data_IF_106050311755
#
_entry.id   IF_106050311755
#
_cell.length_a   1.000
_cell.length_b   1.000
_cell.length_c   1.000
_cell.angle_alpha   90.00
_cell.angle_beta   90.00
_cell.angle_gamma   90.00
#
_symmetry.space_group_name_H-M   'P 1'
#
loop_
_entity.id
_entity.type
_entity.pdbx_description
1 polymer ?
#
# COMPACT_ATOMS: atom_id res chain seq x y z
N UNK A 1 -27.90 0.52 22.52
CA UNK A 1 -27.06 -0.24 22.27
C UNK A 1 -27.32 -0.15 20.40
N UNK A 2 -25.95 -0.20 19.99
CA UNK A 2 -26.32 0.06 18.75
C UNK A 2 -25.95 -1.47 18.00
N UNK A 3 -26.66 -1.21 16.58
CA UNK A 3 -27.06 -2.43 16.03
C UNK A 3 -25.79 -2.74 14.73
N UNK A 4 -25.22 -3.74 14.47
CA UNK A 4 -24.03 -3.68 13.53
C UNK A 4 -24.89 -4.92 12.10
N UNK A 5 -24.62 -4.42 10.62
CA UNK A 5 -24.98 -5.55 9.45
C UNK A 5 -22.99 -5.48 9.21
N UNK A 6 -22.89 -6.49 9.38
CA UNK A 6 -21.57 -6.79 8.21
C UNK A 6 -21.47 -7.02 6.83
N UNK A 7 -20.95 -6.51 6.55
CA UNK A 7 -20.70 -6.10 4.74
C UNK A 7 -19.62 -6.34 4.22
N UNK A 8 -19.65 -7.68 3.50
CA UNK A 8 -18.31 -8.02 3.18
C UNK A 8 -18.43 -8.51 1.57
N UNK A 9 -17.47 -7.91 0.37
CA UNK A 9 -17.53 -8.24 -0.59
C UNK A 9 -16.23 -9.77 -0.64
N UNK A 10 -16.20 -10.47 -1.30
CA UNK A 10 -15.78 -11.90 -1.60
C UNK A 10 -15.30 -12.64 -2.61
N UNK A 11 -14.17 -12.84 -2.94
CA UNK A 11 -13.97 -13.67 -4.23
C UNK A 11 -12.51 -14.62 -3.77
N UNK A 12 -13.19 -15.90 -3.76
CA UNK A 12 -12.03 -17.14 -3.93
C UNK A 12 -11.00 -16.62 -2.42
N UNK A 13 -11.95 -16.55 -1.31
CA UNK A 13 -11.64 -16.68 0.03
C UNK A 13 -11.59 -17.53 0.80
N UNK A 14 -11.39 -18.82 0.58
CA UNK A 14 -11.72 -19.82 1.08
C UNK A 14 -10.78 -20.08 2.38
N UNK A 15 -9.64 -20.10 2.42
CA UNK A 15 -8.68 -20.22 3.11
C UNK A 15 -8.64 -19.37 4.59
N UNK A 16 -9.11 -17.95 4.20
CA UNK A 16 -9.04 -17.00 5.48
C UNK A 16 -10.39 -16.07 5.39
N UNK A 17 -11.55 -16.43 4.70
CA UNK A 17 -12.81 -16.34 5.42
C UNK A 17 -13.60 -16.78 6.54
N UNK A 18 -13.68 -17.99 6.76
CA UNK A 18 -13.76 -18.57 8.14
C UNK A 18 -13.03 -17.51 9.19
N UNK A 19 -11.66 -17.50 9.43
CA UNK A 19 -10.86 -17.32 10.54
C UNK A 19 -11.40 -15.16 10.70
N UNK A 20 -11.39 -14.95 9.71
CA UNK A 20 -12.23 -13.60 9.80
C UNK A 20 -13.28 -13.60 10.05
N UNK A 21 -14.27 -14.27 9.84
CA UNK A 21 -15.93 -14.67 10.76
C UNK A 21 -16.22 -14.64 11.74
N UNK A 22 -14.97 -15.98 12.37
CA UNK A 22 -15.22 -16.31 13.42
C UNK A 22 -14.63 -15.11 14.27
N UNK A 23 -13.81 -14.10 14.32
CA UNK A 23 -13.43 -13.12 15.22
C UNK A 23 -14.15 -12.20 15.52
N UNK A 24 -15.25 -12.15 14.62
CA UNK A 24 -16.05 -10.18 14.98
C UNK A 24 -17.77 -11.01 14.45
N UNK A 25 -18.26 -12.63 14.30
CA UNK A 25 -19.69 -12.87 13.93
C UNK A 25 -20.66 -12.72 15.05
N UNK A 26 -20.01 -12.81 16.47
CA UNK A 26 -20.40 -12.88 17.41
C UNK A 26 -21.91 -11.55 18.30
N UNK A 27 -20.56 -10.44 17.74
CA UNK A 27 -20.61 -9.11 17.35
C UNK A 27 -21.59 -8.40 16.62
N UNK A 28 -21.85 -9.44 15.20
CA UNK A 28 -22.48 -8.90 14.42
C UNK A 28 -24.53 -8.91 14.75
N UNK A 29 -25.40 -8.12 14.34
CA UNK A 29 -26.95 -8.44 14.45
C UNK A 29 -27.33 -8.88 12.74
N UNK A 30 -26.42 -8.79 11.85
CA UNK A 30 -26.62 -9.54 10.44
C UNK A 30 -24.95 -8.88 9.78
N UNK A 31 -25.21 -10.39 8.87
CA UNK A 31 -23.86 -10.73 8.45
C UNK A 31 -24.36 -10.51 6.92
N UNK A 32 -23.70 -9.89 5.82
CA UNK A 32 -24.23 -9.74 4.64
C UNK A 32 -22.66 -9.79 4.02
N UNK A 33 -22.96 -11.48 2.82
CA UNK A 33 -21.92 -11.58 1.72
C UNK A 33 -22.22 -11.28 0.52
N UNK A 34 -21.52 -10.70 0.20
CA UNK A 34 -21.61 -10.55 -1.43
C UNK A 34 -20.28 -10.90 -2.28
N UNK A 35 -20.66 -12.10 -2.85
CA UNK A 35 -19.54 -12.57 -3.42
C UNK A 35 -19.60 -12.43 -4.84
N UNK A 36 -18.58 -11.91 -5.31
CA UNK A 36 -18.15 -11.23 -6.69
C UNK A 36 -17.58 -12.38 -7.85
N UNK A 37 -17.74 -13.89 -8.11
CA UNK A 37 -17.63 -14.85 -8.65
C UNK A 37 -16.52 -15.95 -8.18
N UNK A 38 -16.73 -16.13 -6.73
CA UNK A 38 -15.75 -17.24 -6.27
C UNK A 38 -16.03 -18.64 -6.96
N UNK A 39 -14.79 -19.54 -7.36
CA UNK A 39 -14.73 -20.60 -7.81
C UNK A 39 -14.69 -21.84 -7.17
N UNK A 40 -14.18 -21.65 -5.68
CA UNK A 40 -13.50 -21.91 -4.69
C UNK A 40 -14.95 -22.44 -3.81
N UNK A 41 -14.32 -23.00 -2.16
CA UNK A 41 -15.63 -23.09 -1.56
C UNK A 41 -15.79 -21.79 -0.52
N UNK A 42 -15.64 -20.97 -0.80
CA UNK A 42 -16.17 -19.36 -0.46
C UNK A 42 -17.49 -19.37 -0.16
N UNK A 43 -18.29 -19.58 -1.04
CA UNK A 43 -19.64 -19.66 -0.45
C UNK A 43 -20.20 -20.73 0.16
N UNK A 44 -19.61 -21.64 0.35
CA UNK A 44 -19.83 -22.63 0.93
C UNK A 44 -19.75 -22.34 2.52
N UNK A 45 -18.45 -21.84 2.61
CA UNK A 45 -17.83 -21.59 4.05
C UNK A 45 -19.17 -20.26 4.41
N UNK A 46 -19.23 -19.17 3.91
CA UNK A 46 -19.99 -17.92 4.26
C UNK A 46 -21.50 -18.60 4.72
N UNK A 47 -21.82 -19.50 4.25
CA UNK A 47 -23.43 -20.35 4.38
C UNK A 47 -23.16 -20.70 5.56
N UNK A 48 -21.83 -20.83 6.50
CA UNK A 48 -22.10 -21.63 8.08
C UNK A 48 -22.64 -20.51 8.77
N UNK A 49 -22.57 -19.32 8.59
CA UNK A 49 -22.46 -17.81 9.10
C UNK A 49 -24.23 -16.64 8.66
N UNK A 50 -24.56 -17.38 7.49
CA UNK A 50 -25.36 -16.59 6.97
C UNK A 50 -26.15 -16.82 5.86
N UNK A 51 -27.28 -16.94 5.80
CA UNK A 51 -28.00 -17.43 5.05
C UNK A 51 -28.17 -15.59 3.44
N UNK A 52 -27.39 -14.39 4.11
CA UNK A 52 -27.51 -13.27 3.19
C UNK A 52 -25.99 -13.14 2.29
N UNK A 53 -26.49 -14.44 1.09
CA UNK A 53 -25.23 -14.19 0.59
C UNK A 53 -25.91 -13.83 -0.87
N UNK A 54 -24.96 -12.46 -1.67
CA UNK A 54 -25.66 -12.11 -2.47
C UNK A 54 -24.26 -12.22 -4.20
N UNK A 55 -24.94 -12.38 -5.06
CA UNK A 55 -24.39 -12.56 -6.10
C UNK A 55 -24.22 -11.45 -6.79
N UNK A 56 -23.01 -10.75 -7.28
CA UNK A 56 -22.14 -9.77 -7.74
C UNK A 56 -21.78 -9.72 -8.97
N UNK A 57 -22.15 -9.29 -10.38
CA UNK A 57 -21.43 -9.78 -11.38
C UNK A 57 -20.17 -8.84 -11.47
N UNK A 58 -18.45 -8.96 -11.32
CA UNK A 58 -17.72 -8.04 -11.23
C UNK A 58 -17.80 -7.25 -12.33
N UNK A 59 -17.62 -6.04 -12.16
CA UNK A 59 -17.82 -5.18 -13.24
C UNK A 59 -15.63 -3.93 -13.15
N UNK A 60 -15.02 -4.95 -12.63
CA UNK A 60 -13.80 -3.63 -12.18
C UNK A 60 -13.33 -3.07 -11.53
N UNK A 61 -14.58 -3.10 -10.75
CA UNK A 61 -14.99 -1.95 -9.82
C UNK A 61 -15.21 -2.31 -8.38
N UNK A 62 -14.56 -2.30 -7.33
CA UNK A 62 -14.69 -2.38 -6.02
C UNK A 62 -15.81 -1.78 -5.00
N UNK A 63 -15.72 -0.27 -5.46
CA UNK A 63 -16.69 0.78 -5.05
C UNK A 63 -18.09 0.14 -5.10
N UNK A 64 -18.19 -0.53 -6.58
CA UNK A 64 -19.65 -0.87 -6.93
C UNK A 64 -19.91 -1.99 -6.33
N UNK A 65 -19.24 -2.62 -5.95
CA UNK A 65 -19.76 -3.96 -5.24
C UNK A 65 -19.84 -3.53 -3.69
N UNK A 66 -18.86 -2.78 -2.97
CA UNK A 66 -19.22 -2.31 -1.76
C UNK A 66 -20.32 -1.86 -1.31
N UNK A 67 -20.55 -0.80 -2.72
CA UNK A 67 -22.21 -0.12 -2.43
C UNK A 67 -23.42 -0.94 -2.38
N UNK A 68 -23.38 -2.08 -3.62
CA UNK A 68 -24.01 -3.31 -3.70
C UNK A 68 -24.15 -3.85 -2.33
N UNK A 69 -22.93 -4.24 -1.98
CA UNK A 69 -22.98 -4.73 -0.45
C UNK A 69 -24.10 -3.80 1.17
N UNK A 70 -23.63 -2.64 1.15
CA UNK A 70 -24.14 -1.77 1.61
C UNK A 70 -25.69 -1.30 1.51
N UNK A 71 -26.47 -1.55 0.22
CA UNK A 71 -27.28 -1.40 0.12
C UNK A 71 -28.72 -2.44 0.90
N UNK A 72 -27.85 -3.66 0.93
CA UNK A 72 -28.42 -4.86 1.69
C UNK A 72 -28.43 -4.62 3.22
N UNK A 73 -27.67 -3.68 3.89
CA UNK A 73 -27.41 -3.63 5.13
C UNK A 73 -28.88 -2.87 5.87
N UNK A 74 -29.58 -3.65 6.94
CA UNK A 74 -30.48 -2.83 7.64
C UNK A 74 -30.34 -2.62 9.18
N UNK A 75 -29.21 -2.70 9.67
CA UNK A 75 -28.90 -2.49 10.75
C UNK A 75 -28.70 -0.51 11.58
N UNK A 76 -27.82 -0.35 12.64
CA UNK A 76 -27.89 1.18 12.65
C UNK A 76 -26.39 1.75 12.01
N UNK A 77 -25.49 0.72 12.09
CA UNK A 77 -24.29 0.80 11.27
C UNK A 77 -23.42 -0.41 10.93
N UNK A 78 -23.04 -0.14 9.95
CA UNK A 78 -21.82 -1.40 8.64
C UNK A 78 -20.99 -1.40 9.20
N UNK A 79 -20.18 -2.47 9.99
CA UNK A 79 -18.92 -3.07 9.45
C UNK A 79 -18.64 -3.66 8.44
N UNK A 80 -17.26 -2.84 8.06
CA UNK A 80 -17.34 -3.37 6.11
C UNK A 80 -15.52 -3.70 6.54
N UNK A 81 -15.39 -5.17 6.96
CA UNK A 81 -14.06 -6.06 7.13
C UNK A 81 -13.66 -6.19 5.30
N UNK A 82 -12.68 -6.52 5.14
CA UNK A 82 -11.91 -7.31 4.41
C UNK A 82 -11.78 -8.98 4.97
N UNK A 83 -11.76 -9.96 3.81
CA UNK A 83 -12.40 -11.26 4.21
C UNK A 83 -10.86 -11.81 5.03
N UNK A 84 -9.61 -11.63 4.81
CA UNK A 84 -8.30 -11.46 5.59
C UNK A 84 -8.20 -10.80 6.76
N UNK A 85 -8.76 -10.27 7.23
CA UNK A 85 -9.00 -8.93 9.01
C UNK A 85 -9.41 -9.86 10.04
N UNK A 86 -8.45 -9.40 10.67
CA UNK A 86 -9.01 -10.32 12.04
C UNK A 86 -9.02 -9.53 13.46
N UNK A 87 -10.08 -9.69 13.63
CA UNK A 87 -9.98 -8.87 15.72
C UNK A 87 -9.10 -10.48 16.05
N UNK A 88 -8.05 -10.10 16.92
CA UNK A 88 -7.90 -10.82 18.75
C UNK A 88 -8.36 -10.70 19.86
N UNK A 89 -8.29 -11.44 20.51
CA UNK A 89 -9.19 -10.93 21.99
C UNK A 89 -9.51 -9.97 22.42
N UNK A 90 -8.72 -8.95 22.30
CA UNK A 90 -8.55 -8.08 23.39
C UNK A 90 -9.19 -6.77 22.22
N UNK A 91 -9.28 -6.86 20.99
CA UNK A 91 -9.80 -5.80 20.06
C UNK A 91 -11.20 -6.22 19.84
N UNK A 92 -11.28 -7.72 19.93
CA UNK A 92 -12.66 -8.25 20.32
C UNK A 92 -13.67 -7.52 21.35
N UNK A 93 -12.91 -7.09 22.20
CA UNK A 93 -13.57 -6.90 23.92
C UNK A 93 -13.88 -5.63 23.62
N UNK A 94 -12.85 -4.96 22.87
CA UNK A 94 -13.12 -3.11 22.60
C UNK A 94 -13.82 -2.74 21.61
N UNK A 95 -14.16 -3.77 20.22
CA UNK A 95 -15.36 -3.41 19.65
C UNK A 95 -16.77 -3.68 20.25
N UNK A 96 -16.84 -5.33 21.19
CA UNK A 96 -17.97 -4.86 22.29
C UNK A 96 -18.30 -4.33 23.18
N UNK A 97 -17.92 -3.78 23.61
CA UNK A 97 -17.67 -2.37 24.58
C UNK A 97 -17.85 -1.51 23.48
N UNK A 98 -17.39 -1.22 22.63
CA UNK A 98 -17.74 0.47 21.06
C UNK A 98 -19.33 0.52 21.09
N UNK A 99 -19.75 -0.83 20.73
CA UNK A 99 -20.86 -1.58 20.04
C UNK A 99 -22.32 -0.46 21.52
N UNK A 100 -21.47 -0.86 23.10
CA UNK A 100 -23.03 -0.51 23.75
C UNK A 100 -22.76 1.10 24.18
N UNK A 101 -21.01 1.56 24.02
CA UNK A 101 -21.48 3.32 24.49
C UNK A 101 -21.11 4.08 22.96
N UNK A 102 -21.49 3.59 21.72
CA UNK A 102 -21.20 4.10 20.50
C UNK A 102 -22.76 5.42 20.49
N UNK A 103 -21.41 6.69 20.41
CA UNK A 103 -22.85 7.52 20.34
C UNK A 103 -23.53 8.13 19.01
N UNK A 104 -24.69 8.11 18.76
CA UNK A 104 -25.46 8.84 17.81
C UNK A 104 -25.07 9.73 17.18
N UNK A 105 -24.11 10.51 17.27
CA UNK A 105 -23.93 11.60 16.43
C UNK A 105 -22.23 11.06 15.94
N UNK A 106 -21.63 9.86 16.10
CA UNK A 106 -20.35 9.09 15.57
C UNK A 106 -21.02 8.78 14.51
N UNK A 107 -20.15 9.30 13.06
CA UNK A 107 -21.06 8.82 11.93
C UNK A 107 -19.71 7.52 11.18
N UNK A 108 -18.61 7.70 11.85
CA UNK A 108 -17.29 7.06 10.90
C UNK A 108 -16.56 6.76 12.27
N UNK A 109 -16.62 5.09 12.13
CA UNK A 109 -15.41 4.72 13.29
C UNK A 109 -14.19 4.57 12.34
N UNK A 110 -12.62 5.14 12.62
CA UNK A 110 -11.66 4.31 12.05
C UNK A 110 -10.94 3.39 13.15
N UNK A 111 -10.57 2.48 12.46
CA UNK A 111 -9.76 1.45 13.31
C UNK A 111 -8.44 1.65 13.32
N UNK A 112 -7.26 1.63 14.05
CA UNK A 112 -5.63 0.82 13.50
C UNK A 112 -5.47 -0.26 12.44
N UNK A 113 -5.54 0.06 11.48
CA UNK A 113 -4.91 -1.14 10.85
C UNK A 113 -3.24 -1.43 11.38
N UNK A 114 -2.79 -2.78 11.27
CA UNK A 114 -1.70 -3.33 11.36
C UNK A 114 -1.28 -4.78 10.61
N UNK A 115 -0.33 -4.40 9.84
CA UNK A 115 -0.20 -5.65 8.82
C UNK A 115 0.90 -6.02 9.39
N UNK A 116 0.94 -7.84 9.03
CA UNK A 116 2.29 -8.44 9.34
C UNK A 116 3.12 -7.92 8.38
N UNK A 117 4.43 -8.12 8.97
CA UNK A 117 5.93 -7.82 8.12
C UNK A 117 6.21 -8.28 6.87
N UNK A 118 5.80 -9.22 6.68
CA UNK A 118 5.95 -10.12 5.54
C UNK A 118 5.22 -9.56 4.42
N UNK A 119 4.13 -9.19 4.27
CA UNK A 119 2.66 -8.65 3.46
C UNK A 119 2.67 -6.93 3.65
N UNK A 120 3.62 -6.60 4.09
CA UNK A 120 3.19 -4.47 4.54
C UNK A 120 2.79 -4.09 3.72
N UNK A 121 1.26 -3.84 3.75
CA UNK A 121 0.49 -3.36 2.96
C UNK A 121 0.20 -1.31 3.20
N UNK A 122 0.99 -1.51 4.37
CA UNK A 122 1.41 -0.23 4.63
C UNK A 122 2.47 0.33 4.66
N UNK A 123 3.21 1.00 3.23
CA UNK A 123 4.42 1.16 2.80
C UNK A 123 5.20 2.59 3.69
N UNK A 124 4.57 2.84 4.65
CA UNK A 124 5.43 4.28 5.06
C UNK A 124 4.87 4.36 6.49
N UNK A 125 4.13 3.58 7.20
CA UNK A 125 4.17 3.72 8.40
C UNK A 125 3.93 2.31 9.20
N UNK A 126 3.62 2.06 10.57
CA UNK A 126 3.54 0.77 11.07
C UNK A 126 1.75 0.53 10.86
N UNK A 127 1.54 1.15 11.43
CA UNK A 127 -0.24 1.12 11.67
C UNK A 127 -0.70 2.60 10.45
N UNK A 128 -1.57 2.09 10.00
CA UNK A 128 -3.24 3.30 9.21
C UNK A 128 -4.05 3.13 10.34
N UNK A 129 -4.71 4.55 10.06
CA UNK A 129 -6.21 4.69 10.27
C UNK A 129 -7.16 4.57 9.24
N UNK A 130 -7.97 3.26 9.29
CA UNK A 130 -8.71 2.96 8.09
C UNK A 130 -10.30 3.17 8.45
N UNK A 131 -11.35 4.18 8.18
CA UNK A 131 -12.51 3.73 8.61
C UNK A 131 -13.19 2.45 8.37
N UNK A 132 -13.75 2.25 9.58
CA UNK A 132 -14.11 0.42 9.11
C UNK A 132 -15.75 0.42 9.71
N UNK A 133 -16.05 1.29 10.77
CA UNK A 133 -17.89 1.13 10.73
C UNK A 133 -18.71 2.55 10.49
N UNK A 134 -19.91 2.25 9.39
CA UNK A 134 -20.26 3.51 8.98
C UNK A 134 -22.01 3.43 9.42
N UNK A 135 -22.19 4.54 9.76
CA UNK A 135 -23.46 4.91 10.51
C UNK A 135 -24.40 4.63 9.43
N UNK A 136 -25.29 3.52 8.88
CA UNK A 136 -26.41 3.50 7.85
C UNK A 136 -27.34 4.50 7.44
N UNK A 137 -27.48 5.69 7.96
CA UNK A 137 -28.60 6.19 8.15
C UNK A 137 -28.23 7.59 7.36
N UNK A 138 -26.68 7.61 7.09
CA UNK A 138 -26.36 8.40 6.08
C UNK A 138 -25.63 7.55 4.77
N UNK A 139 -26.09 7.86 3.78
CA UNK A 139 -25.36 7.13 2.49
C UNK A 139 -24.17 7.72 2.42
N UNK A 140 -23.20 6.59 3.00
CA UNK A 140 -22.00 6.38 2.85
C UNK A 140 -21.83 6.16 0.75
N UNK A 141 -21.36 6.65 0.20
CA UNK A 141 -21.24 6.47 -1.10
C UNK A 141 -19.48 5.83 -0.88
N UNK A 142 -18.99 4.44 -1.84
CA UNK A 142 -17.61 4.34 -1.96
C UNK A 142 -17.19 4.91 -3.46
N UNK A 143 -16.05 5.47 -3.50
CA UNK A 143 -15.88 5.79 -4.60
C UNK A 143 -14.56 5.29 -5.08
N UNK A 144 -14.15 5.56 -6.47
CA UNK A 144 -12.64 5.08 -7.00
C UNK A 144 -12.92 3.36 -7.03
N UNK A 145 -12.77 2.57 -8.15
CA UNK A 145 -13.24 1.26 -8.99
C UNK A 145 -11.89 0.59 -7.92
N UNK A 146 -10.73 1.15 -7.56
CA UNK A 146 -9.62 0.09 -7.06
C UNK A 146 -8.93 1.02 -5.47
N UNK A 147 -8.39 0.49 -4.65
CA UNK A 147 -8.03 1.61 -3.24
C UNK A 147 -9.46 2.58 -3.16
N UNK A 148 -10.20 1.98 -3.17
CA UNK A 148 -11.27 2.80 -2.62
C UNK A 148 -11.43 3.49 -0.97
N UNK A 149 -12.54 4.46 -1.48
CA UNK A 149 -12.22 5.50 -0.48
C UNK A 149 -14.24 5.62 -0.14
N UNK A 150 -14.70 6.15 0.85
CA UNK A 150 -15.38 6.63 1.44
C UNK A 150 -15.17 8.38 2.20
N UNK A 151 -16.03 9.22 1.54
CA UNK A 151 -15.66 10.74 1.66
C UNK A 151 -15.75 11.10 3.48
N UNK A 152 -15.17 11.55 3.60
CA UNK A 152 -14.76 11.88 5.41
C UNK A 152 -15.00 13.20 6.15
N UNK A 153 -16.36 13.48 5.56
CA UNK A 153 -16.65 14.91 6.21
C UNK A 153 -17.77 15.11 7.13
N UNK A 154 -18.18 13.76 7.86
CA UNK A 154 -18.84 13.56 8.95
C UNK A 154 -18.38 13.35 10.23
N UNK A 155 -19.01 13.21 11.44
CA UNK A 155 -18.72 13.07 12.68
C UNK A 155 -17.50 11.57 12.57
N UNK A 156 -15.73 11.98 13.07
CA UNK A 156 -15.54 10.55 13.00
C UNK A 156 -14.87 10.59 13.83
N UNK A 157 -14.72 9.35 14.58
CA UNK A 157 -14.14 8.51 16.08
C UNK A 157 -13.17 7.78 15.72
N UNK A 158 -11.95 7.86 16.15
CA UNK A 158 -10.38 7.20 15.86
C UNK A 158 -10.30 6.21 17.05
N UNK A 159 -10.79 5.08 16.94
CA UNK A 159 -10.72 3.85 17.79
C UNK A 159 -9.25 3.83 18.20
N UNK A 160 -8.85 3.06 18.97
CA UNK A 160 -7.52 2.29 19.78
C UNK A 160 -7.91 0.64 19.05
N UNK A 161 -8.79 0.45 18.24
CA UNK A 161 -9.18 -0.90 18.33
C UNK A 161 -8.35 -1.48 16.78
N UNK A 162 -7.35 -2.48 16.70
CA UNK A 162 -6.35 -2.66 16.20
C UNK A 162 -6.89 -4.28 14.94
N UNK A 163 -7.04 -3.70 13.94
CA UNK A 163 -7.38 -4.83 12.81
C UNK A 163 -6.03 -5.57 12.30
N UNK A 164 -6.02 -6.66 12.59
CA UNK A 164 -4.94 -7.43 11.98
C UNK A 164 -4.91 -8.05 10.86
N UNK A 165 -4.49 -7.29 9.88
CA UNK A 165 -4.23 -7.93 8.05
C UNK A 165 -3.68 -8.79 7.65
N UNK A 166 -4.25 -10.40 7.43
CA UNK A 166 -3.14 -11.44 7.60
C UNK A 166 -3.76 -11.96 6.23
N UNK A 167 -3.25 -11.44 5.06
CA UNK A 167 -3.07 -11.96 3.19
C UNK A 167 -2.31 -13.15 2.90
N UNK A 168 -2.66 -14.03 2.62
CA UNK A 168 -1.79 -15.09 2.30
C UNK A 168 -1.36 -15.00 0.81
N UNK A 169 -1.55 -13.45 -0.07
CA UNK A 169 -1.14 -13.79 -1.04
C UNK A 169 -1.13 -12.14 -1.57
N UNK A 170 -0.19 -11.37 -2.59
CA UNK A 170 -0.24 -10.44 -2.45
C UNK A 170 -0.96 -10.62 -4.15
N UNK A 171 -1.97 -9.31 -4.47
CA UNK A 171 -3.23 -8.95 -5.62
C UNK A 171 -2.52 -7.86 -6.28
N UNK A 172 -1.48 -7.95 -6.24
CA UNK A 172 -0.76 -5.99 -7.10
C UNK A 172 -0.94 -6.38 -8.51
N UNK A 173 -0.72 -7.83 -9.11
CA UNK A 173 -1.19 -8.01 -10.49
C UNK A 173 -2.86 -7.44 -11.17
N UNK A 174 -3.47 -8.15 -10.20
CA UNK A 174 -5.05 -8.07 -10.46
C UNK A 174 -5.07 -6.55 -10.56
N UNK A 175 -4.68 -5.33 -9.30
CA UNK A 175 -4.84 -4.22 -9.17
C UNK A 175 -3.88 -3.33 -10.55
N UNK A 176 -3.18 -3.59 -11.45
CA UNK A 176 -2.73 -2.92 -11.90
C UNK A 176 -3.52 -2.87 -13.22
N UNK A 177 -4.04 -4.50 -13.77
CA UNK A 177 -5.55 -4.61 -14.78
C UNK A 177 -6.01 -3.43 -14.30
N UNK A 178 -6.62 -3.02 -13.16
CA UNK A 178 -7.41 -2.00 -12.73
C UNK A 178 -7.21 -0.78 -13.26
N UNK A 179 -6.06 -0.18 -12.57
CA UNK A 179 -5.64 1.38 -13.26
C UNK A 179 -5.10 1.40 -14.70
N UNK A 180 -4.77 0.26 -15.46
CA UNK A 180 -4.85 0.64 -16.71
C UNK A 180 -6.22 0.34 -17.58
N UNK A 181 -7.08 -0.41 -17.15
CA UNK A 181 -8.23 -0.43 -17.72
C UNK A 181 -8.97 1.47 -17.47
N UNK A 182 -8.95 1.90 -15.99
CA UNK A 182 -8.80 3.44 -15.76
C UNK A 182 -8.88 4.17 -16.89
N UNK A 183 -7.01 4.02 -16.77
CA UNK A 183 -6.65 4.69 -17.71
C UNK A 183 -7.52 4.78 -19.31
N UNK A 184 -7.23 3.53 -19.83
CA UNK A 184 -7.73 3.38 -21.68
C UNK A 184 -9.17 4.03 -21.26
N UNK A 185 -10.67 3.72 -20.15
CA UNK A 185 -11.70 4.66 -20.46
C UNK A 185 -11.57 5.92 -20.31
N UNK A 186 -10.85 6.46 -19.30
CA UNK A 186 -11.35 8.18 -18.76
C UNK A 186 -10.27 9.24 -18.77
N UNK A 187 -8.54 8.18 -19.31
CA UNK A 187 -7.98 9.03 -20.32
C UNK A 187 -6.98 9.44 -19.04
N UNK A 188 -7.20 9.67 -17.59
CA UNK A 188 -6.93 10.28 -16.42
C UNK A 188 -6.81 9.66 -15.39
N UNK A 189 -6.24 9.38 -14.13
CA UNK A 189 -6.31 9.20 -12.98
C UNK A 189 -6.71 10.54 -12.09
N UNK A 190 -7.29 10.17 -11.08
CA UNK A 190 -7.21 10.86 -9.70
C UNK A 190 -6.01 11.62 -9.24
N UNK A 191 -5.69 12.34 -8.64
CA UNK A 191 -4.26 12.31 -8.16
C UNK A 191 -4.36 11.74 -6.81
N UNK A 192 -5.08 10.62 -6.18
CA UNK A 192 -5.19 9.96 -5.14
C UNK A 192 -4.56 8.18 -5.99
N UNK A 193 -5.30 8.00 -7.23
CA UNK A 193 -5.01 7.09 -8.00
C UNK A 193 -3.50 7.09 -8.35
N UNK A 194 -3.36 7.90 -9.23
CA UNK A 194 -1.92 8.35 -10.02
C UNK A 194 -0.97 8.06 -8.53
N UNK A 195 -0.72 8.84 -7.22
CA UNK A 195 -0.10 7.93 -6.10
C UNK A 195 -0.15 6.63 -5.77
N UNK A 196 -1.29 5.91 -5.67
CA UNK A 196 -1.78 4.45 -5.77
C UNK A 196 -0.75 3.69 -6.52
N UNK A 197 -0.67 4.10 -7.87
CA UNK A 197 -0.42 3.23 -8.90
C UNK A 197 1.36 3.42 -9.21
N UNK A 198 1.84 4.98 -8.87
CA UNK A 198 2.46 4.61 -8.65
C UNK A 198 3.25 4.04 -7.58
N UNK A 199 3.04 4.35 -6.71
CA UNK A 199 3.40 3.52 -5.27
C UNK A 199 3.42 1.44 -5.55
N UNK A 200 2.11 0.95 -5.98
CA UNK A 200 2.10 0.13 -6.39
C UNK A 200 3.34 -0.63 -7.14
N UNK A 201 3.61 0.07 -8.36
CA UNK A 201 4.90 0.02 -9.20
C UNK A 201 6.21 -0.04 -8.77
N UNK A 202 6.44 1.03 -7.39
CA UNK A 202 7.21 0.98 -6.92
C UNK A 202 7.57 -0.23 -6.53
N UNK A 203 6.84 -0.48 -4.94
CA UNK A 203 6.92 -1.73 -4.72
C UNK A 203 6.89 -3.44 -5.20
N UNK A 204 5.79 -3.46 -5.73
CA UNK A 204 5.80 -4.86 -6.66
C UNK A 204 5.88 -5.22 -8.45
N UNK A 205 5.90 -3.93 -8.58
CA UNK A 205 6.14 -3.60 -10.01
C UNK A 205 6.95 -4.48 -10.93
N UNK A 206 7.16 -5.31 -11.84
CA UNK A 206 8.16 -6.07 -12.54
C UNK A 206 8.29 -5.54 -13.98
N UNK A 207 9.21 -5.58 -14.55
CA UNK A 207 9.18 -5.04 -16.08
C UNK A 207 8.45 -4.99 -16.59
N UNK A 208 7.63 -6.05 -16.69
CA UNK A 208 6.28 -6.38 -17.38
C UNK A 208 5.47 -4.93 -17.08
N UNK A 209 5.18 -5.27 -15.81
CA UNK A 209 4.04 -3.53 -15.37
C UNK A 209 4.62 -2.68 -15.41
N UNK A 210 5.82 -2.32 -15.18
CA UNK A 210 6.20 -0.87 -15.76
C UNK A 210 6.43 -0.83 -17.22
N UNK A 211 6.60 -1.67 -18.08
CA UNK A 211 6.45 -1.77 -18.96
C UNK A 211 5.15 -1.38 -19.70
N UNK A 212 4.25 -1.76 -19.31
CA UNK A 212 2.69 -1.19 -19.53
C UNK A 212 2.57 -0.28 -19.54
N UNK A 213 2.72 0.69 -17.83
CA UNK A 213 2.38 1.52 -17.50
C UNK A 213 3.52 2.98 -18.13
N UNK A 214 4.48 2.41 -18.85
CA UNK A 214 5.54 3.50 -19.28
C UNK A 214 4.81 4.86 -20.16
N UNK A 215 4.10 4.51 -21.15
CA UNK A 215 3.69 5.23 -21.61
C UNK A 215 3.08 6.30 -21.07
N UNK A 216 2.25 6.04 -20.52
CA UNK A 216 1.16 6.82 -19.55
C UNK A 216 2.25 7.61 -18.48
N UNK A 217 3.27 6.80 -17.81
CA UNK A 217 3.94 8.22 -17.09
C UNK A 217 5.21 8.90 -17.54
N UNK A 218 5.17 8.22 -18.83
CA UNK A 218 6.10 9.52 -19.67
C UNK A 218 5.17 10.39 -20.19
N UNK A 219 3.91 10.53 -20.83
CA UNK A 219 2.93 11.35 -20.88
C UNK A 219 3.15 12.15 -19.68
N UNK A 220 2.43 12.03 -18.03
CA UNK A 220 2.54 12.72 -17.10
C UNK A 220 3.75 13.09 -16.66
N UNK A 221 4.78 12.92 -16.89
CA UNK A 221 6.29 13.30 -16.65
C UNK A 221 6.09 14.49 -17.48
N UNK A 222 5.96 14.52 -18.63
CA UNK A 222 5.96 15.25 -19.63
C UNK A 222 5.13 16.60 -19.43
N UNK A 223 4.45 16.65 -19.44
CA UNK A 223 2.73 17.11 -19.42
C UNK A 223 2.17 18.05 -18.23
N UNK A 224 2.28 17.30 -17.09
CA UNK A 224 1.73 17.92 -16.13
C UNK A 224 2.19 19.05 -15.44
N UNK A 225 1.24 19.98 -14.66
CA UNK A 225 1.56 21.12 -13.91
C UNK A 225 2.10 20.91 -12.72
N UNK A 226 1.43 19.73 -12.27
CA UNK A 226 1.38 19.11 -10.80
C UNK A 226 2.85 18.31 -10.22
N UNK A 227 3.68 19.11 -9.21
CA UNK A 227 4.51 19.09 -8.71
C UNK A 227 5.39 17.78 -8.49
N UNK A 228 3.83 17.00 -7.83
CA UNK A 228 3.97 15.74 -7.14
C UNK A 228 3.35 14.64 -8.16
N UNK A 229 2.90 15.05 -9.55
CA UNK A 229 2.70 14.25 -10.34
C UNK A 229 4.05 13.89 -11.22
N UNK A 230 4.23 14.94 -11.29
CA UNK A 230 6.26 14.70 -11.82
C UNK A 230 7.01 13.88 -11.24
N UNK A 231 6.88 14.31 -9.88
CA UNK A 231 7.99 13.12 -8.60
C UNK A 231 7.49 11.63 -8.93
N UNK A 232 6.15 11.32 -8.95
CA UNK A 232 5.70 9.92 -9.15
C UNK A 232 5.93 9.26 -10.56
N UNK A 233 5.88 10.22 -11.53
CA UNK A 233 6.16 10.07 -12.89
C UNK A 233 8.28 9.50 -12.67
N UNK A 234 8.67 10.50 -12.53
CA UNK A 234 10.29 10.13 -12.19
C UNK A 234 10.90 8.91 -11.48
N UNK A 235 9.82 8.79 -10.34
CA UNK A 235 10.54 7.53 -9.57
C UNK A 235 10.09 6.08 -10.82
N UNK A 236 8.84 6.08 -11.08
CA UNK A 236 8.79 4.81 -12.07
C UNK A 236 8.75 4.71 -13.52
N UNK A 237 9.41 6.22 -13.75
CA UNK A 237 10.28 6.21 -15.35
C UNK A 237 11.58 5.56 -14.98
N UNK A 238 12.47 5.99 -13.99
CA UNK A 238 13.69 5.85 -13.23
C UNK A 238 14.05 4.27 -12.60
N UNK A 239 13.01 3.41 -12.30
CA UNK A 239 13.16 2.26 -11.93
C UNK A 239 12.81 1.12 -13.24
N UNK A 240 11.67 1.92 -14.58
CA UNK A 240 11.68 1.27 -15.13
C UNK A 240 12.87 1.41 -16.31
N UNK A 241 13.78 2.56 -16.61
CA UNK A 241 14.94 2.46 -17.12
C UNK A 241 15.63 1.56 -16.72
N UNK A 242 15.96 1.22 -15.53
CA UNK A 242 16.91 0.82 -14.72
C UNK A 242 17.07 -0.46 -14.93
N UNK A 243 15.77 -1.07 -14.85
CA UNK A 243 15.25 -2.03 -15.22
C UNK A 243 15.56 -3.08 -16.63
N UNK A 244 15.32 -1.73 -17.51
CA UNK A 244 15.40 -2.42 -18.93
C UNK A 244 16.99 -2.20 -19.43
N UNK A 245 17.58 -1.55 -18.39
CA UNK A 245 19.47 -1.03 -18.72
C UNK A 245 19.43 -0.16 -19.27
N UNK A 246 18.16 0.85 -19.55
CA UNK A 246 18.35 1.89 -20.43
C UNK A 246 19.48 2.84 -19.31
N UNK A 247 20.76 3.24 -19.76
CA UNK A 247 21.38 4.00 -18.53
C UNK A 247 21.20 5.16 -19.36
N UNK A 248 20.83 5.79 -20.27
CA UNK A 248 20.56 7.19 -21.04
C UNK A 248 19.04 7.98 -21.06
N UNK A 249 18.15 6.29 -20.42
CA UNK A 249 16.92 7.18 -20.21
C UNK A 249 16.66 7.68 -18.63
N UNK A 250 17.61 6.33 -17.79
CA UNK A 250 17.53 6.78 -16.65
C UNK A 250 18.13 7.93 -15.96
N UNK A 251 19.64 8.02 -16.77
CA UNK A 251 20.24 9.73 -16.60
C UNK A 251 19.75 10.72 -17.10
N UNK A 252 19.05 11.02 -18.17
CA UNK A 252 17.81 12.01 -18.78
C UNK A 252 16.77 12.36 -17.48
N UNK A 253 16.17 11.23 -16.89
CA UNK A 253 15.09 11.70 -16.05
C UNK A 253 16.04 12.46 -14.31
N UNK A 254 16.81 11.27 -14.21
CA UNK A 254 17.37 11.32 -12.68
C UNK A 254 18.40 12.26 -12.65
N UNK A 255 19.34 13.22 -13.88
CA UNK A 255 20.32 14.47 -13.99
C UNK A 255 18.75 15.86 -13.76
N UNK A 256 17.71 15.82 -14.41
CA UNK A 256 17.30 16.88 -13.88
C UNK A 256 15.92 17.14 -12.62
N UNK A 257 15.96 15.59 -12.10
CA UNK A 257 15.22 15.87 -11.05
C UNK A 257 15.89 16.02 -9.55
N UNK A 258 17.54 15.47 -9.53
CA UNK A 258 18.27 15.78 -9.03
C UNK A 258 18.81 17.41 -9.19
N UNK A 259 18.90 18.21 -10.50
CA UNK A 259 19.16 19.32 -10.10
C UNK A 259 17.90 20.71 -9.92
N UNK A 260 16.71 20.21 -9.70
CA UNK A 260 15.38 20.52 -9.61
C UNK A 260 15.29 20.50 -7.98
N UNK A 261 14.35 19.21 -8.19
CA UNK A 261 13.71 18.41 -6.59
C UNK A 261 13.85 17.23 -6.21
N UNK A 262 15.07 16.53 -5.30
CA UNK A 262 15.35 15.47 -5.87
C UNK A 262 14.47 14.46 -5.09
N UNK A 263 14.58 13.17 -4.66
CA UNK A 263 13.90 12.63 -4.35
C UNK A 263 14.77 11.23 -3.92
N UNK A 264 14.55 10.48 -2.89
CA UNK A 264 15.23 9.33 -2.50
C UNK A 264 14.79 7.79 -3.68
N UNK A 265 13.79 8.16 -4.17
CA UNK A 265 13.72 6.90 -5.09
C UNK A 265 14.43 7.06 -6.10
N UNK A 266 14.77 8.39 -6.78
CA UNK A 266 15.55 8.88 -7.83
C UNK A 266 16.79 8.40 -7.94
N UNK A 267 17.51 8.88 -6.08
CA UNK A 267 18.64 9.09 -6.17
C UNK A 267 19.12 7.02 -5.73
N UNK A 268 18.19 6.31 -4.90
CA UNK A 268 18.15 4.84 -4.89
C UNK A 268 18.04 3.96 -6.34
N UNK A 269 17.38 4.55 -7.22
CA UNK A 269 17.23 4.05 -9.11
C UNK A 269 18.86 3.74 -9.51
N UNK A 270 19.35 4.88 -8.95
CA UNK A 270 20.70 5.50 -10.13
C UNK A 270 21.67 4.61 -8.73
N UNK A 271 21.62 4.93 -7.91
CA UNK A 271 22.48 3.82 -6.87
C UNK A 271 22.42 2.49 -7.54
N UNK A 272 21.33 1.74 -7.46
CA UNK A 272 21.18 0.14 -7.92
C UNK A 272 21.53 0.22 -9.32
N UNK A 273 21.56 1.59 -10.40
CA UNK A 273 21.66 1.27 -11.82
C UNK A 273 23.44 0.85 -11.81
N UNK A 274 24.17 2.23 -10.75
CA UNK A 274 25.69 2.25 -10.75
C UNK A 274 26.01 0.75 -9.97
N UNK A 275 25.98 -0.26 -9.12
CA UNK A 275 25.48 -1.39 -8.43
C UNK A 275 25.70 -2.60 -9.17
N UNK A 276 24.87 -1.90 -10.63
CA UNK A 276 24.65 -3.22 -11.81
C UNK A 276 25.52 -2.99 -12.23
N UNK A 277 26.30 -1.47 -12.97
CA UNK A 277 27.86 -1.55 -13.65
C UNK A 277 29.01 -2.03 -13.04
N UNK A 278 28.44 -2.38 -11.53
CA UNK A 278 29.90 -2.81 -11.18
C UNK A 278 30.83 -1.56 -10.21
N UNK A 279 29.96 -0.34 -10.19
CA UNK A 279 30.58 0.86 -9.81
C UNK A 279 30.02 0.77 -8.16
N UNK A 280 30.65 0.23 -6.99
CA UNK A 280 30.12 0.37 -5.81
C UNK A 280 30.90 1.52 -4.82
N UNK A 281 32.01 2.21 -6.12
CA UNK A 281 32.18 3.95 -4.91
C UNK A 281 30.94 4.81 -5.74
N UNK A 282 30.53 4.75 -6.91
CA UNK A 282 29.43 6.03 -7.50
C UNK A 282 28.27 5.07 -6.76
N UNK A 283 27.79 3.67 -6.65
CA UNK A 283 26.75 3.85 -6.25
C UNK A 283 26.07 4.04 -4.68
N UNK A 284 28.00 4.22 -3.73
CA UNK A 284 27.70 4.41 -2.34
C UNK A 284 27.15 6.08 -2.32
N UNK A 285 27.80 6.51 -3.26
CA UNK A 285 27.43 7.97 -3.11
C UNK A 285 26.02 8.61 -3.23
N UNK A 286 25.09 7.79 -4.38
CA UNK A 286 24.08 7.95 -4.68
C UNK A 286 22.82 7.30 -3.48
N UNK A 287 23.57 6.02 -2.97
CA UNK A 287 22.96 5.52 -1.65
C UNK A 287 22.60 6.53 -0.54
N UNK A 288 23.69 6.98 -0.04
CA UNK A 288 24.10 8.14 0.61
C UNK A 288 23.29 9.23 0.68
N UNK A 289 23.03 9.63 -1.13
CA UNK A 289 22.19 10.75 -1.12
C UNK A 289 20.77 10.76 -0.76
N UNK A 290 19.83 9.21 -1.15
CA UNK A 290 18.57 8.67 -0.94
C UNK A 290 18.59 9.04 0.24
N UNK A 291 19.27 8.58 1.61
CA UNK A 291 19.44 8.40 2.83
C UNK A 291 19.12 9.52 3.69
N UNK A 292 20.39 10.24 2.97
CA UNK A 292 20.58 11.28 4.04
C UNK A 292 20.12 12.59 3.56
N UNK A 293 20.09 13.35 2.33
CA UNK A 293 20.18 14.65 1.54
C UNK A 293 18.49 14.79 1.16
N UNK A 294 17.97 13.50 0.89
CA UNK A 294 16.57 13.78 -0.29
C UNK A 294 15.17 13.22 1.24
N UNK A 295 13.80 12.99 0.54
CA UNK A 295 12.61 12.54 0.97
C UNK A 295 12.72 11.48 0.15
N UNK A 296 11.64 10.39 0.86
CA UNK A 296 11.07 9.47 0.36
C UNK A 296 9.44 10.28 -0.17
N UNK A 297 9.26 10.10 -1.53
CA UNK A 297 7.77 10.15 -2.13
C UNK A 297 6.56 9.20 -1.77
N UNK A 298 7.16 7.98 -2.13
CA UNK A 298 6.38 6.84 -2.47
C UNK A 298 6.53 5.71 -1.65
N UNK A 299 7.95 5.88 -1.58
CA UNK A 299 8.68 4.72 -0.79
C UNK A 299 9.77 4.91 0.42
N UNK A 300 9.12 4.74 1.62
CA UNK A 300 10.34 5.26 2.41
C UNK A 300 11.70 4.60 2.54
N UNK A 301 11.18 2.92 2.15
CA UNK A 301 12.39 2.13 2.18
C UNK A 301 13.61 2.68 1.08
N UNK A 302 13.23 3.35 0.10
CA UNK A 302 14.50 3.85 -0.91
C UNK A 302 14.86 4.87 -0.21
N UNK A 303 14.67 6.20 0.94
CA UNK A 303 15.70 6.75 1.89
C UNK A 303 15.92 5.98 3.26
N UNK A 304 15.31 4.99 3.37
CA UNK A 304 15.45 4.51 4.89
C UNK A 304 16.59 3.29 4.72
N UNK A 305 16.13 2.14 5.55
CA UNK A 305 16.76 0.64 4.96
C UNK A 305 17.06 0.15 3.87
N UNK A 306 16.19 0.56 3.12
CA UNK A 306 17.12 -0.08 1.21
C UNK A 306 18.34 0.40 1.33
N UNK A 307 17.99 2.00 1.35
CA UNK A 307 19.22 2.83 1.16
C UNK A 307 20.36 2.31 2.02
N UNK A 308 20.32 1.99 3.62
CA UNK A 308 21.43 1.58 4.36
C UNK A 308 21.67 0.11 3.48
N UNK A 309 21.24 -0.64 3.27
CA UNK A 309 21.37 -1.91 3.15
C UNK A 309 22.28 -2.17 1.47
N UNK A 310 22.02 -1.02 0.66
CA UNK A 310 22.88 -0.61 -0.74
C UNK A 310 24.13 -0.22 -0.19
N UNK A 311 24.29 0.39 0.59
CA UNK A 311 25.59 1.30 1.65
C UNK A 311 26.63 0.16 2.06
N UNK A 312 25.99 -0.25 2.62
CA UNK A 312 27.01 -1.73 3.22
C UNK A 312 26.98 -2.78 2.02
N UNK A 313 26.39 -3.29 1.61
CA UNK A 313 26.69 -3.66 -0.06
C UNK A 313 27.59 -2.97 -0.63
N UNK A 314 27.96 -1.74 -0.56
CA UNK A 314 28.77 -1.62 -1.34
C UNK A 314 30.29 -1.13 -0.67
N UNK A 315 30.10 -1.05 0.67
CA UNK A 315 31.33 -0.83 1.16
C UNK A 315 32.01 -2.23 1.81
N UNK A 316 31.11 -3.44 1.71
CA UNK A 316 31.70 -4.53 1.65
C UNK A 316 32.11 -5.10 0.16
N UNK A 317 31.39 -4.76 -0.72
CA UNK A 317 32.42 -5.00 -2.06
C UNK A 317 34.15 -3.85 -2.30
N UNK A 318 33.83 -2.86 -1.57
CA UNK A 318 35.11 -2.12 -1.76
C UNK A 318 36.17 -2.70 -1.45
N UNK A 319 35.81 -3.16 0.26
CA UNK A 319 36.69 -3.67 0.92
C UNK A 319 37.14 -5.28 0.52
N UNK A 320 36.92 -5.37 -0.12
CA UNK A 320 37.20 -7.04 -1.02
C UNK A 320 38.18 -6.91 -2.34
N UNK A 321 38.29 -5.32 -2.39
CA UNK A 321 39.39 -5.11 -3.64
C UNK A 321 40.76 -4.48 -3.14
N UNK A 322 41.34 -3.89 -3.64
CA UNK A 322 42.75 -3.72 -3.17
C UNK A 322 42.92 -2.05 -2.80
N UNK A 323 42.93 -1.94 -1.64
CA UNK A 323 42.84 -0.40 -1.37
C UNK A 323 44.23 -0.50 -0.34
N UNK A 324 44.62 0.62 -0.74
CA UNK A 324 45.11 1.68 0.31
C UNK A 324 44.84 1.64 1.95
N UNK A 325 45.86 1.10 2.85
CA UNK A 325 45.51 1.44 4.39
C UNK A 325 44.33 2.43 4.58
N UNK A 326 44.52 3.72 4.23
CA UNK A 326 43.65 5.11 4.14
C UNK A 326 42.41 4.55 3.70
N UNK A 327 42.03 4.26 2.60
CA UNK A 327 41.03 3.95 2.41
C UNK A 327 40.27 2.76 2.89
N UNK A 328 40.93 1.46 3.23
CA UNK A 328 40.21 0.47 3.88
C UNK A 328 39.97 0.98 5.29
N UNK A 329 40.65 1.52 6.07
CA UNK A 329 40.31 2.61 7.39
C UNK A 329 38.66 3.06 6.95
N UNK A 330 38.75 3.78 6.38
CA UNK A 330 37.53 4.63 6.11
C UNK A 330 36.58 3.84 5.29
N UNK A 331 36.31 2.50 4.47
CA UNK A 331 35.05 2.19 4.26
C UNK A 331 35.60 1.18 5.52
N UNK A 332 35.90 0.80 5.98
CA UNK A 332 35.76 0.05 7.76
C UNK A 332 34.48 1.04 8.54
N UNK A 333 34.92 1.83 8.73
CA UNK A 333 34.21 2.98 9.68
C UNK A 333 33.10 3.49 8.89
N UNK A 334 32.55 3.68 7.53
CA UNK A 334 31.60 3.62 7.02
C UNK A 334 30.74 2.68 6.37
N UNK A 335 31.17 1.39 7.01
CA UNK A 335 30.61 0.34 6.81
C UNK A 335 30.07 -0.12 8.46
N UNK A 336 30.62 0.25 9.61
CA UNK A 336 30.18 -0.07 10.83
C UNK A 336 29.09 0.88 11.15
N UNK A 337 29.09 2.31 10.54
CA UNK A 337 28.29 3.42 10.34
C UNK A 337 27.08 3.17 9.94
N UNK A 338 26.96 2.51 8.93
CA UNK A 338 25.88 2.01 8.21
C UNK A 338 25.15 0.47 8.80
N UNK A 339 25.77 -0.07 9.41
CA UNK A 339 25.33 -1.09 10.33
C UNK A 339 24.99 -0.90 11.52
N UNK A 340 24.87 0.22 12.35
CA UNK A 340 24.82 1.27 13.19
C UNK A 340 23.24 1.71 12.84
N UNK A 341 23.05 2.14 11.95
CA UNK A 341 21.99 2.90 11.38
C UNK A 341 21.06 1.63 11.13
N UNK A 342 21.31 0.84 9.93
CA UNK A 342 20.37 0.03 9.84
C UNK A 342 19.70 -0.69 11.53
N UNK A 343 20.73 -0.71 12.51
CA UNK A 343 20.55 -1.60 13.77
C UNK A 343 18.84 -0.80 13.58
N UNK A 344 18.87 1.01 14.19
CA UNK A 344 18.44 1.63 14.90
C UNK A 344 17.17 2.52 13.87
N UNK A 345 17.41 2.01 12.39
CA UNK A 345 15.98 2.26 12.02
C UNK A 345 14.78 1.74 12.32
N UNK A 346 13.44 3.03 12.18
CA UNK A 346 12.22 2.65 12.41
C UNK A 346 11.61 2.65 11.50
N UNK A 347 10.74 1.95 10.97
CA UNK A 347 9.50 2.31 9.99
C UNK A 347 8.97 3.93 10.73
N UNK A 348 9.14 5.09 9.99
CA UNK A 348 7.82 6.24 10.56
C UNK A 348 6.79 6.20 10.89
N UNK A 349 6.75 6.41 12.19
CA UNK A 349 5.27 6.74 12.86
C UNK A 349 4.37 7.64 12.19
N UNK A 350 3.02 7.58 11.50
CA UNK A 350 2.31 8.65 11.11
C UNK A 350 1.95 9.89 12.22
#
# INVERSE_FOLDING_TARGET
>A
MATFSLCMIVKNEERVLARCLDSVADLMDEIIIVDTGSTDATKEIAARYTDKIYDFTWVGDFAAARNYSFEKATMDYIYAPDADEVLDEANHEELAKLKQVLLPEVEIVQMKYATVTEYNTVLNAATEYRPKLFKRQRSFTWVDPIHETVRLEPVVFDSDIVIHHMPEQLHSKRDFSIFEKTIEKEGVLSDKLTKMYAMELMKTGDLEDLQRAFLWFEQLYATTDNPQHREYGACVLAKCYRLQQDGYGLLKVALKEVATNPCSEVCYELAQYYLGQHDPREASLWFLNAFSETEAVLDVHAGGDGALQGLKRCYETLLGQELTQEERAYFQEQLQEAEEAISLWEMPAE
#
